data_IF_368077193866
#
_entry.id   IF_368077193866
#
_cell.length_a   1.000
_cell.length_b   1.000
_cell.length_c   1.000
_cell.angle_alpha   90.00
_cell.angle_beta   90.00
_cell.angle_gamma   90.00
#
_symmetry.space_group_name_H-M   'P 1'
#
loop_
_entity.id
_entity.type
_entity.pdbx_description
1 polymer ?
#
# COMPACT_ATOMS: atom_id res chain seq x y z
N UNK A 1 7.66 -5.09 -18.65
CA UNK A 1 6.93 -4.49 -17.41
C UNK A 1 6.71 -3.00 -17.47
N UNK A 2 5.98 -2.56 -17.09
CA UNK A 2 5.81 -0.81 -16.70
C UNK A 2 7.01 -0.49 -15.82
N UNK A 3 7.21 0.86 -15.83
CA UNK A 3 8.49 1.43 -15.16
C UNK A 3 7.97 1.39 -13.19
N UNK A 4 6.62 1.49 -13.02
CA UNK A 4 6.02 1.98 -12.23
C UNK A 4 6.23 0.86 -10.73
N UNK A 5 6.30 -0.59 -11.50
CA UNK A 5 6.98 -1.60 -10.72
C UNK A 5 8.41 -2.02 -10.49
N UNK A 6 9.28 -1.62 -11.51
CA UNK A 6 10.86 -1.76 -11.40
C UNK A 6 10.89 -0.74 -10.45
N UNK A 7 10.42 1.08 -10.81
CA UNK A 7 11.23 2.24 -10.27
C UNK A 7 10.46 2.65 -9.32
N UNK A 8 10.93 3.35 -8.62
CA UNK A 8 10.97 4.40 -7.59
C UNK A 8 11.20 6.12 -8.31
N UNK A 9 10.24 6.44 -8.96
CA UNK A 9 10.50 7.58 -9.74
C UNK A 9 10.97 8.70 -9.13
N UNK A 10 11.47 9.98 -9.29
CA UNK A 10 12.37 10.84 -8.64
C UNK A 10 11.35 12.21 -8.95
N UNK A 11 10.43 12.39 -9.83
CA UNK A 11 9.53 12.81 -9.91
C UNK A 11 8.74 13.79 -9.07
N UNK A 12 8.48 14.53 -8.26
CA UNK A 12 8.25 15.55 -7.31
C UNK A 12 6.70 15.72 -7.02
N UNK A 13 5.89 15.42 -7.99
CA UNK A 13 4.56 15.81 -8.40
C UNK A 13 4.25 14.32 -8.68
N UNK A 14 2.72 13.78 -8.01
CA UNK A 14 2.01 12.91 -8.39
C UNK A 14 0.46 12.77 -8.20
N UNK A 15 0.36 12.33 -9.42
CA UNK A 15 -0.96 12.44 -9.80
C UNK A 15 -1.44 10.75 -10.07
N UNK A 16 -3.00 10.46 -9.72
CA UNK A 16 -3.88 9.34 -9.81
C UNK A 16 -5.25 9.58 -10.25
N UNK A 17 -5.25 9.65 -11.75
CA UNK A 17 -6.74 9.75 -12.15
C UNK A 17 -7.16 8.61 -12.10
N UNK A 18 -8.70 8.90 -11.92
CA UNK A 18 -9.56 7.58 -12.09
C UNK A 18 -10.48 7.70 -12.78
N UNK A 19 -11.22 6.55 -13.58
CA UNK A 19 -12.16 6.94 -14.86
C UNK A 19 -12.61 5.74 -14.72
N UNK A 20 -14.40 6.21 -14.87
CA UNK A 20 -14.98 5.04 -15.79
C UNK A 20 -14.82 4.99 -17.27
N UNK A 21 -15.15 4.19 -17.75
CA UNK A 21 -14.94 3.58 -19.60
C UNK A 21 -16.01 3.11 -19.69
N UNK A 22 -17.23 3.98 -20.49
CA UNK A 22 -18.49 3.36 -21.32
C UNK A 22 -18.13 2.56 -22.63
N UNK A 23 -16.84 3.04 -23.51
CA UNK A 23 -17.02 2.10 -24.60
C UNK A 23 -15.48 1.76 -24.74
N UNK A 24 -14.70 0.88 -25.10
CA UNK A 24 -13.94 -0.10 -24.70
C UNK A 24 -12.82 0.37 -26.25
N UNK A 25 -13.83 0.98 -26.46
CA UNK A 25 -12.96 1.05 -28.80
C UNK A 25 -12.18 2.37 -28.11
N UNK A 26 -13.38 3.30 -27.76
CA UNK A 26 -12.74 4.58 -27.21
C UNK A 26 -11.40 4.79 -26.78
N UNK A 27 -11.83 3.90 -25.33
CA UNK A 27 -11.13 3.65 -24.27
C UNK A 27 -9.38 3.26 -24.46
N UNK A 28 -9.69 2.61 -25.58
CA UNK A 28 -8.24 1.80 -26.37
C UNK A 28 -7.61 2.77 -26.88
N UNK A 29 -8.20 3.93 -27.88
CA UNK A 29 -7.42 4.72 -28.48
C UNK A 29 -6.90 6.25 -27.01
N UNK A 30 -7.52 6.20 -26.30
CA UNK A 30 -7.03 7.11 -24.84
C UNK A 30 -5.56 6.57 -24.18
N UNK A 31 -5.68 5.20 -24.41
CA UNK A 31 -4.48 4.92 -23.75
C UNK A 31 -3.56 4.75 -25.20
N UNK A 32 -3.29 4.49 -25.96
CA UNK A 32 -2.81 4.22 -27.34
C UNK A 32 -2.08 5.57 -27.46
N UNK A 33 -2.72 6.77 -27.36
CA UNK A 33 -2.35 8.83 -26.85
C UNK A 33 -1.16 8.45 -26.41
N UNK A 34 -1.25 7.71 -25.70
CA UNK A 34 -0.75 7.84 -24.06
C UNK A 34 0.31 7.27 -23.88
N UNK A 35 0.78 6.02 -24.33
CA UNK A 35 1.49 5.09 -24.54
C UNK A 35 3.16 5.43 -24.38
N UNK A 36 3.32 6.44 -25.14
CA UNK A 36 5.17 6.69 -25.40
C UNK A 36 5.19 7.27 -24.25
N UNK A 37 4.39 7.95 -23.51
CA UNK A 37 5.19 8.40 -21.99
C UNK A 37 5.08 7.06 -20.73
N UNK A 38 4.48 6.26 -21.15
CA UNK A 38 4.66 4.84 -20.35
C UNK A 38 6.32 4.41 -20.51
N UNK A 39 7.00 4.42 -19.25
CA UNK A 39 8.22 3.70 -19.16
C UNK A 39 8.54 2.62 -19.11
N UNK A 40 9.18 1.55 -19.68
CA UNK A 40 9.62 0.53 -20.14
C UNK A 40 10.76 0.52 -18.58
N UNK A 41 10.36 -0.64 -17.79
CA UNK A 41 10.81 -1.06 -16.39
C UNK A 41 12.64 -1.04 -16.43
N UNK A 42 13.20 -1.56 -17.76
CA UNK A 42 14.45 -1.16 -18.61
C UNK A 42 15.10 -0.34 -18.58
N UNK A 43 14.31 1.09 -18.66
CA UNK A 43 14.73 2.51 -18.53
C UNK A 43 15.63 2.83 -17.21
N UNK A 44 16.83 3.19 -17.83
CA UNK A 44 17.28 4.38 -16.35
C UNK A 44 16.42 4.83 -16.03
N UNK A 45 15.91 5.02 -14.75
CA UNK A 45 14.80 5.95 -13.68
C UNK A 45 15.18 7.25 -13.73
N UNK A 46 17.07 7.73 -13.77
CA UNK A 46 17.39 8.71 -13.29
C UNK A 46 17.27 9.72 -14.70
N UNK A 47 17.18 8.63 -15.86
CA UNK A 47 17.42 9.65 -17.34
C UNK A 47 15.18 10.12 -17.54
N UNK A 48 14.77 9.56 -16.80
CA UNK A 48 12.96 9.88 -16.96
C UNK A 48 12.78 11.50 -16.65
N UNK A 49 12.52 11.94 -17.82
CA UNK A 49 11.80 13.35 -17.82
C UNK A 49 10.42 12.94 -17.36
N UNK A 50 9.77 13.93 -16.82
CA UNK A 50 8.43 14.08 -16.74
C UNK A 50 7.68 14.40 -18.10
N UNK A 51 6.47 14.18 -17.91
CA UNK A 51 5.48 13.57 -17.70
C UNK A 51 5.91 11.79 -17.83
N UNK A 52 5.84 10.95 -16.61
CA UNK A 52 5.39 9.56 -16.37
C UNK A 52 4.39 9.39 -16.20
N UNK A 53 4.41 8.35 -17.26
CA UNK A 53 2.82 7.90 -16.91
C UNK A 53 2.70 6.20 -16.80
N UNK A 54 1.47 5.29 -15.99
CA UNK A 54 1.44 4.50 -16.23
C UNK A 54 -0.06 3.72 -15.79
N UNK A 55 -0.44 3.20 -16.54
CA UNK A 55 -1.92 2.57 -16.66
C UNK A 55 -2.04 1.41 -15.60
N UNK A 56 -3.36 1.38 -14.86
CA UNK A 56 -3.78 0.39 -14.38
C UNK A 56 -5.12 0.44 -14.94
N UNK A 57 -5.88 -1.10 -14.77
CA UNK A 57 -6.85 -1.38 -14.84
C UNK A 57 -7.91 -2.34 -13.95
N UNK A 58 -8.98 -1.87 -13.07
CA UNK A 58 -9.78 -2.57 -12.46
C UNK A 58 -10.47 -4.33 -13.44
N UNK A 59 -10.71 -5.12 -12.91
CA UNK A 59 -11.68 -6.28 -13.43
C UNK A 59 -12.99 -5.50 -14.48
N UNK A 60 -13.68 -5.04 -14.03
CA UNK A 60 -14.27 -3.74 -14.31
C UNK A 60 -14.22 -3.42 -15.98
N UNK A 61 -12.44 -2.53 -15.77
CA UNK A 61 -12.16 -1.99 -16.91
C UNK A 61 -11.81 -3.04 -18.08
N UNK A 62 -11.07 -3.67 -17.31
CA UNK A 62 -10.71 -5.18 -18.45
C UNK A 62 -12.12 -5.88 -19.54
N UNK A 63 -13.30 -5.21 -18.39
CA UNK A 63 -14.52 -6.19 -19.51
C UNK A 63 -14.53 -5.42 -20.13
N UNK A 64 -15.02 -4.01 -20.18
CA UNK A 64 -15.30 -2.97 -21.27
C UNK A 64 -13.89 -3.17 -22.08
N UNK A 65 -12.70 -3.25 -21.55
CA UNK A 65 -12.43 -3.03 -23.12
C UNK A 65 -11.34 -4.27 -24.10
N UNK A 66 -11.95 -5.50 -23.52
CA UNK A 66 -11.79 -7.20 -23.68
C UNK A 66 -12.91 -7.61 -24.43
N UNK A 67 -14.04 -6.76 -24.53
CA UNK A 67 -15.49 -7.24 -24.68
C UNK A 67 -15.98 -8.05 -26.05
N UNK A 68 -14.70 -7.70 -26.75
CA UNK A 68 -14.77 -8.00 -28.29
C UNK A 68 -13.67 -8.77 -28.63
N UNK A 69 -13.18 -8.86 -27.64
CA UNK A 69 -11.53 -10.12 -27.80
C UNK A 69 -11.31 -11.45 -27.83
N UNK A 70 -11.76 -12.29 -28.93
CA UNK A 70 -11.85 -13.81 -29.06
C UNK A 70 -10.92 -14.38 -27.92
N UNK A 71 -10.04 -13.45 -28.26
CA UNK A 71 -9.03 -14.97 -27.55
C UNK A 71 -8.36 -14.56 -26.08
N UNK A 72 -9.31 -13.46 -25.30
CA UNK A 72 -8.97 -13.25 -24.07
C UNK A 72 -10.85 -12.71 -23.65
N UNK A 73 -11.35 -13.99 -23.44
CA UNK A 73 -12.85 -14.21 -22.85
C UNK A 73 -12.80 -13.65 -21.33
N UNK A 74 -13.34 -13.00 -21.23
CA UNK A 74 -13.43 -12.27 -19.81
C UNK A 74 -14.56 -12.67 -18.68
N UNK A 75 -14.90 -14.10 -19.08
CA UNK A 75 -15.62 -15.53 -17.74
C UNK A 75 -14.40 -16.22 -17.63
N UNK A 76 -13.50 -16.83 -18.51
CA UNK A 76 -12.66 -17.00 -18.50
C UNK A 76 -11.78 -16.64 -17.35
N UNK A 77 -11.43 -15.26 -17.86
CA UNK A 77 -10.07 -14.45 -16.72
C UNK A 77 -10.83 -14.38 -16.12
N UNK A 78 -12.30 -14.10 -15.59
CA UNK A 78 -12.41 -14.11 -14.07
C UNK A 78 -12.16 -15.81 -13.01
N UNK A 79 -12.09 -16.53 -13.94
CA UNK A 79 -12.14 -17.57 -13.18
C UNK A 79 -10.28 -17.79 -12.76
N UNK A 80 -9.48 -17.55 -13.88
CA UNK A 80 -8.40 -17.56 -13.47
C UNK A 80 -7.03 -16.79 -12.94
N UNK A 81 -7.71 -15.16 -13.10
CA UNK A 81 -7.14 -14.33 -11.74
C UNK A 81 -7.55 -14.75 -10.52
N UNK A 82 -6.81 -13.83 -9.69
CA UNK A 82 -6.83 -13.62 -8.56
C UNK A 82 -8.39 -13.25 -8.09
N UNK A 83 -8.57 -13.86 -7.36
CA UNK A 83 -10.48 -13.34 -6.57
C UNK A 83 -10.14 -12.34 -6.05
N UNK A 84 -9.48 -11.44 -5.50
CA UNK A 84 -9.18 -10.53 -4.70
C UNK A 84 -8.95 -9.36 -5.53
N UNK A 85 -9.28 -9.45 -7.52
CA UNK A 85 -9.23 -8.57 -8.11
C UNK A 85 -10.19 -8.69 -8.81
N UNK A 86 -10.80 -9.93 -8.93
CA UNK A 86 -12.06 -10.23 -10.18
C UNK A 86 -13.22 -10.19 -9.49
N UNK A 87 -13.71 -10.60 -8.02
CA UNK A 87 -14.79 -10.39 -7.34
C UNK A 87 -15.58 -9.29 -6.64
N UNK A 88 -15.16 -8.17 -6.91
CA UNK A 88 -15.49 -6.75 -6.30
C UNK A 88 -14.99 -6.59 -5.01
N UNK A 89 -14.02 -7.14 -4.56
CA UNK A 89 -13.24 -6.91 -3.24
C UNK A 89 -11.96 -5.77 -3.80
N UNK A 90 -11.97 -4.61 -2.63
CA UNK A 90 -11.91 -5.30 -0.93
C UNK A 90 -13.76 -5.10 -0.52
N UNK A 91 -14.48 -4.20 -0.88
CA UNK A 91 -15.09 -3.33 -0.29
C UNK A 91 -16.27 -4.79 0.15
N UNK A 92 -16.03 -5.54 -0.81
CA UNK A 92 -17.41 -7.04 -0.61
C UNK A 92 -17.85 -7.32 1.30
N UNK A 93 -18.83 -7.37 1.15
CA UNK A 93 -18.93 -7.71 2.68
C UNK A 93 -18.84 -8.96 3.22
N UNK A 94 -18.17 -9.80 2.71
CA UNK A 94 -18.08 -11.33 3.14
C UNK A 94 -16.27 -10.67 3.70
N UNK A 95 -15.44 -10.10 3.01
CA UNK A 95 -14.12 -9.57 3.14
C UNK A 95 -14.17 -8.13 4.15
N UNK A 96 -14.74 -6.98 3.79
CA UNK A 96 -14.28 -6.23 4.81
C UNK A 96 -14.03 -5.73 5.90
N UNK A 97 -14.57 -6.68 6.94
CA UNK A 97 -14.79 -6.35 8.33
C UNK A 97 -13.01 -7.03 8.84
N UNK A 98 -12.78 -8.44 7.90
CA UNK A 98 -11.54 -8.78 8.26
C UNK A 98 -10.32 -7.73 7.72
N UNK A 99 -10.81 -7.26 7.29
CA UNK A 99 -9.36 -5.91 6.06
C UNK A 99 -9.32 -4.64 7.04
N UNK A 100 -10.60 -4.26 8.03
CA UNK A 100 -10.68 -3.57 8.59
C UNK A 100 -11.56 -2.40 8.05
N UNK A 101 -11.93 -2.68 6.85
CA UNK A 101 -13.16 -1.33 6.36
C UNK A 101 -14.10 -1.13 6.73
N UNK A 102 -15.15 -1.08 8.22
CA UNK A 102 -15.78 -0.70 9.23
C UNK A 102 -15.65 0.65 9.54
N UNK A 103 -16.81 1.23 10.08
CA UNK A 103 -16.46 2.68 11.35
C UNK A 103 -16.25 3.65 10.22
N UNK A 104 -15.14 4.77 10.25
CA UNK A 104 -14.79 5.97 9.68
C UNK A 104 -13.93 5.18 8.20
N UNK A 105 -13.82 4.18 7.97
CA UNK A 105 -13.15 3.26 6.98
C UNK A 105 -14.13 2.45 6.06
N UNK A 106 -15.41 2.63 6.58
CA UNK A 106 -16.41 1.45 5.65
C UNK A 106 -16.51 2.17 3.95
N UNK A 107 -16.69 1.11 3.40
CA UNK A 107 -16.64 1.39 1.80
C UNK A 107 -17.52 2.29 1.58
N UNK A 108 -18.86 2.35 2.22
CA UNK A 108 -19.71 3.40 1.88
C UNK A 108 -19.47 4.83 2.27
N UNK A 109 -18.42 5.32 2.20
CA UNK A 109 -17.71 6.07 2.74
C UNK A 109 -16.60 6.89 2.18
N UNK A 110 -15.98 5.91 0.78
CA UNK A 110 -15.43 5.61 0.29
C UNK A 110 -15.55 6.86 -1.12
N UNK A 111 -14.02 7.61 -1.13
CA UNK A 111 -14.16 8.23 -2.88
C UNK A 111 -14.61 9.33 -2.53
N UNK A 112 -14.91 10.39 -1.28
CA UNK A 112 -15.94 11.20 -0.59
C UNK A 112 -17.25 11.12 -0.67
N UNK A 113 -17.36 9.86 -0.90
CA UNK A 113 -19.19 9.46 -1.12
C UNK A 113 -19.58 9.20 -2.99
N UNK A 114 -18.86 9.92 -3.32
CA UNK A 114 -19.20 10.30 -4.90
C UNK A 114 -19.33 9.17 -5.74
N UNK A 115 -18.60 7.88 -5.34
CA UNK A 115 -18.94 7.19 -6.22
C UNK A 115 -17.96 5.81 -5.80
N UNK A 116 -19.15 4.45 -6.02
CA UNK A 116 -18.15 3.55 -5.34
C UNK A 116 -17.01 3.01 -6.36
N UNK A 117 -16.61 2.22 -5.97
CA UNK A 117 -14.95 1.10 -6.10
C UNK A 117 -15.57 0.82 -7.48
N UNK A 118 -16.54 0.24 -7.58
CA UNK A 118 -16.99 -0.51 -8.69
C UNK A 118 -17.43 0.75 -10.24
N UNK A 119 -17.24 2.15 -10.09
CA UNK A 119 -17.42 2.96 -11.15
C UNK A 119 -16.24 2.80 -11.75
N UNK A 120 -14.89 2.62 -11.07
CA UNK A 120 -13.25 2.57 -11.03
C UNK A 120 -12.73 1.86 -12.47
N UNK A 121 -12.67 2.34 -13.64
CA UNK A 121 -12.26 1.09 -15.15
C UNK A 121 -11.14 1.50 -15.08
N UNK A 122 -10.23 2.55 -14.73
CA UNK A 122 -9.05 2.70 -15.27
C UNK A 122 -8.37 3.95 -14.39
N UNK A 123 -6.99 3.80 -14.09
CA UNK A 123 -6.07 4.47 -13.30
C UNK A 123 -4.54 5.10 -14.11
N UNK A 124 -4.54 6.53 -14.14
CA UNK A 124 -3.66 6.60 -14.98
C UNK A 124 -2.72 7.46 -13.45
N UNK A 125 -1.43 6.73 -13.38
CA UNK A 125 -0.83 7.09 -12.64
C UNK A 125 0.25 7.92 -13.32
N UNK A 126 0.69 9.35 -12.76
CA UNK A 126 1.13 10.42 -13.43
C UNK A 126 2.60 10.46 -12.37
N UNK A 127 3.25 10.91 -12.43
CA UNK A 127 4.25 11.33 -11.86
C UNK A 127 5.12 12.92 -12.82
N UNK A 128 5.50 13.97 -12.23
CA UNK A 128 5.93 15.17 -12.87
C UNK A 128 7.00 15.68 -12.26
N UNK A 129 7.66 16.66 -12.87
CA UNK A 129 8.96 17.40 -12.35
C UNK A 129 8.49 18.60 -11.42
N UNK A 130 7.97 18.94 -11.99
CA UNK A 130 6.91 20.54 -11.30
C UNK A 130 5.54 21.22 -11.59
N UNK A 131 5.23 21.47 -11.01
CA UNK A 131 3.65 22.47 -10.66
C UNK A 131 3.21 22.41 -12.54
N UNK A 132 3.86 23.03 -13.10
CA UNK A 132 3.70 23.61 -14.48
C UNK A 132 3.32 22.44 -15.40
N UNK A 133 4.38 21.46 -15.16
CA UNK A 133 3.88 20.56 -16.39
C UNK A 133 3.24 19.51 -15.88
N UNK A 134 2.67 19.31 -14.34
CA UNK A 134 1.60 18.44 -13.69
C UNK A 134 0.16 19.77 -14.08
N UNK A 135 0.29 20.53 -13.91
CA UNK A 135 -0.73 21.54 -14.98
C UNK A 135 -1.16 21.25 -16.02
N UNK A 136 -0.22 21.27 -17.09
CA UNK A 136 -0.64 21.57 -18.50
C UNK A 136 -0.99 19.86 -18.80
N UNK A 137 -0.05 19.20 -18.15
CA UNK A 137 -0.48 17.81 -18.77
C UNK A 137 -1.49 17.09 -18.15
N UNK A 138 -2.32 17.31 -16.46
CA UNK A 138 -3.12 17.21 -16.18
C UNK A 138 -4.35 17.55 -16.99
N UNK A 139 -4.31 18.85 -17.63
CA UNK A 139 -5.26 19.20 -18.86
C UNK A 139 -5.65 18.75 -19.75
N UNK A 140 -4.20 18.33 -20.50
CA UNK A 140 -4.39 17.46 -21.88
C UNK A 140 -4.76 15.95 -21.40
N UNK A 141 -4.21 15.21 -20.40
CA UNK A 141 -4.98 14.00 -20.21
C UNK A 141 -6.73 14.19 -20.39
N UNK A 142 -6.99 15.24 -19.36
CA UNK A 142 -8.43 15.22 -19.03
C UNK A 142 -9.37 15.63 -20.46
N UNK A 143 -9.12 16.70 -21.03
CA UNK A 143 -9.14 17.22 -22.45
C UNK A 143 -9.12 15.56 -23.55
N UNK A 144 -8.35 15.09 -23.73
CA UNK A 144 -8.28 13.83 -24.34
C UNK A 144 -8.85 12.16 -23.98
N UNK A 145 -8.97 12.33 -22.38
CA UNK A 145 -10.35 11.83 -21.89
C UNK A 145 -11.75 11.79 -22.36
N UNK A 146 -11.97 13.14 -22.32
CA UNK A 146 -13.56 13.84 -22.37
C UNK A 146 -13.60 13.76 -23.69
N UNK A 147 -12.53 13.30 -25.03
CA UNK A 147 -13.01 13.56 -26.04
C UNK A 147 -13.08 11.94 -26.53
N UNK A 148 -12.36 11.09 -25.84
CA UNK A 148 -12.34 9.55 -26.20
C UNK A 148 -13.93 9.20 -25.02
N UNK A 149 -14.55 9.83 -24.61
CA UNK A 149 -15.50 9.69 -23.74
C UNK A 149 -15.19 8.94 -22.54
N UNK A 150 -14.22 8.95 -21.56
CA UNK A 150 -14.59 8.63 -20.61
C UNK A 150 -14.61 9.68 -19.48
N UNK A 151 -15.18 8.68 -18.39
CA UNK A 151 -15.88 9.68 -17.37
C UNK A 151 -14.63 10.00 -16.57
N UNK A 152 -14.23 11.35 -16.14
CA UNK A 152 -13.08 11.40 -14.91
C UNK A 152 -14.07 11.37 -13.31
N UNK A 153 -13.68 10.43 -12.64
CA UNK A 153 -13.84 10.20 -11.66
C UNK A 153 -13.52 11.00 -10.00
N UNK A 154 -13.84 12.41 -10.36
CA UNK A 154 -13.54 13.69 -9.57
C UNK A 154 -13.77 13.50 -7.41
N UNK A 155 -12.22 13.80 -7.68
CA UNK A 155 -12.74 13.86 -5.81
C UNK A 155 -12.25 15.20 -5.22
N UNK A 156 -13.52 15.44 -4.08
CA UNK A 156 -13.33 17.12 -3.64
C UNK A 156 -12.15 17.49 -2.51
N UNK A 157 -11.57 16.17 -1.74
CA UNK A 157 -10.39 16.36 -1.11
C UNK A 157 -9.29 16.69 -1.87
N UNK A 158 -9.31 16.93 -3.20
CA UNK A 158 -8.26 17.09 -4.22
C UNK A 158 -8.25 18.49 -4.73
N UNK A 159 -7.59 19.54 -4.94
CA UNK A 159 -7.74 20.75 -5.28
C UNK A 159 -7.94 20.11 -7.00
N UNK A 160 -6.91 19.56 -7.54
CA UNK A 160 -7.40 19.31 -8.71
C UNK A 160 -7.73 18.15 -9.51
N UNK A 161 -8.85 17.58 -8.35
CA UNK A 161 -10.00 16.52 -8.52
C UNK A 161 -8.93 15.12 -8.57
N UNK A 162 -8.06 15.25 -8.69
CA UNK A 162 -7.35 13.95 -8.86
C UNK A 162 -6.73 13.55 -7.20
N UNK A 163 -6.52 12.58 -7.01
CA UNK A 163 -5.68 11.69 -6.17
C UNK A 163 -4.00 12.27 -6.18
N UNK A 164 -3.98 13.58 -5.41
CA UNK A 164 -2.51 14.45 -5.68
C UNK A 164 -1.79 14.53 -4.73
N UNK A 165 -0.47 14.68 -5.00
CA UNK A 165 0.56 15.01 -3.69
C UNK A 165 1.36 15.05 -4.00
N UNK A 166 2.49 14.78 -3.22
CA UNK A 166 3.81 15.18 -3.53
C UNK A 166 4.98 14.08 -2.89
N UNK A 167 5.95 13.94 -3.39
CA UNK A 167 7.20 12.96 -3.00
C UNK A 167 7.21 14.29 -1.59
N UNK A 168 7.19 12.93 -0.32
CA UNK A 168 7.70 13.69 1.01
C UNK A 168 8.85 13.70 0.88
N UNK A 169 9.21 14.96 1.61
CA UNK A 169 10.90 15.60 1.59
C UNK A 169 11.60 14.85 3.32
N UNK A 170 12.81 14.66 2.23
CA UNK A 170 13.70 12.92 3.42
C UNK A 170 13.12 11.96 3.18
N UNK A 171 11.69 11.90 2.94
CA UNK A 171 11.22 10.58 3.06
C UNK A 171 9.77 10.77 4.37
N UNK A 172 9.87 12.03 4.94
CA UNK A 172 9.39 12.22 6.02
C UNK A 172 7.45 12.37 5.98
N UNK A 173 7.06 11.36 6.52
CA UNK A 173 5.45 11.28 6.46
C UNK A 173 4.47 12.13 7.71
N UNK A 174 3.29 12.43 7.45
CA UNK A 174 2.50 13.39 8.25
C UNK A 174 2.37 12.81 9.64
N UNK A 175 2.82 12.14 9.90
CA UNK A 175 3.20 11.55 11.59
C UNK A 175 4.70 12.18 12.00
N UNK A 176 5.46 12.63 11.22
CA UNK A 176 6.90 13.00 11.58
C UNK A 176 7.69 11.72 11.45
N UNK A 177 7.61 10.70 10.88
CA UNK A 177 8.37 9.39 10.52
C UNK A 177 8.94 9.41 8.56
N UNK A 178 10.21 9.36 8.95
CA UNK A 178 11.09 8.07 7.75
C UNK A 178 10.03 7.22 7.14
N UNK A 179 9.76 7.28 6.28
CA UNK A 179 8.73 6.16 5.28
C UNK A 179 10.13 5.76 3.93
N UNK A 180 10.00 4.67 3.53
CA UNK A 180 10.72 3.75 2.17
C UNK A 180 11.95 3.61 2.71
N UNK A 181 12.41 3.34 3.92
CA UNK A 181 13.57 2.65 4.60
C UNK A 181 13.74 1.26 4.10
N UNK A 182 12.23 0.58 4.56
CA UNK A 182 12.63 -1.36 4.02
C UNK A 182 11.75 -1.19 3.05
N UNK A 183 12.42 -2.01 1.95
CA UNK A 183 11.82 -2.32 0.61
C UNK A 183 12.72 -3.58 -0.27
N UNK A 184 11.76 -4.52 -0.56
CA UNK A 184 12.46 -5.59 -0.96
C UNK A 184 13.57 -5.59 -1.70
N UNK A 185 14.35 -6.50 -1.43
CA UNK A 185 15.88 -6.12 -2.58
C UNK A 185 15.42 -7.71 -3.75
N UNK A 186 14.88 -7.43 -4.48
CA UNK A 186 14.50 -8.19 -5.67
C UNK A 186 15.16 -8.95 -6.19
N UNK A 187 15.08 -10.36 -6.70
CA UNK A 187 16.08 -11.36 -7.67
C UNK A 187 14.93 -11.39 -8.62
N UNK A 188 15.55 -10.78 -9.69
CA UNK A 188 14.86 -10.42 -11.31
C UNK A 188 15.42 -11.35 -12.33
N UNK A 189 16.12 -12.35 -11.99
CA UNK A 189 17.01 -12.95 -12.92
C UNK A 189 16.47 -14.65 -12.24
N UNK A 190 16.00 -14.61 -11.29
CA UNK A 190 15.54 -15.88 -10.27
C UNK A 190 17.44 -17.21 -9.98
N UNK A 191 18.16 -16.11 -9.83
CA UNK A 191 19.32 -16.54 -9.36
C UNK A 191 19.87 -16.90 -7.83
N UNK A 192 18.64 -17.44 -7.59
CA UNK A 192 18.02 -17.72 -6.37
C UNK A 192 19.60 -17.15 -4.88
N UNK A 193 19.58 -15.93 -5.09
CA UNK A 193 20.88 -15.17 -4.31
C UNK A 193 20.36 -14.94 -3.17
N UNK A 194 20.81 -15.35 -1.44
CA UNK A 194 20.70 -15.29 -0.38
C UNK A 194 20.57 -13.85 0.60
N UNK A 195 19.26 -13.85 1.02
CA UNK A 195 18.78 -12.28 1.51
C UNK A 195 17.95 -11.64 0.25
N UNK A 196 17.88 -12.36 -0.90
CA UNK A 196 17.06 -11.32 -1.88
C UNK A 196 15.50 -11.76 -1.68
N UNK A 197 14.66 -11.36 -2.80
CA UNK A 197 13.37 -11.84 -2.79
C UNK A 197 13.14 -12.64 -4.18
N UNK A 198 12.01 -13.41 -4.52
CA UNK A 198 12.11 -13.72 -6.30
C UNK A 198 11.05 -12.92 -6.81
N UNK A 199 11.19 -12.66 -7.85
CA UNK A 199 10.95 -11.53 -8.67
C UNK A 199 8.88 -12.26 -8.61
N UNK A 200 8.94 -13.57 -8.58
CA UNK A 200 7.43 -14.29 -8.56
C UNK A 200 6.37 -13.60 -7.13
N UNK A 201 7.16 -12.99 -6.43
CA UNK A 201 6.49 -12.31 -5.30
C UNK A 201 5.57 -10.85 -5.91
N UNK A 202 6.19 -10.36 -7.08
CA UNK A 202 5.47 -8.91 -7.68
C UNK A 202 5.18 -9.21 -8.84
N UNK A 203 5.62 -10.04 -9.11
CA UNK A 203 5.48 -10.15 -10.83
C UNK A 203 4.10 -10.97 -11.48
N UNK A 204 3.33 -10.90 -12.49
CA UNK A 204 2.21 -12.25 -12.84
C UNK A 204 2.86 -12.58 -13.86
N UNK A 205 2.18 -13.90 -14.20
CA UNK A 205 2.83 -14.75 -15.49
C UNK A 205 3.83 -15.82 -15.48
N UNK A 206 3.87 -15.66 -14.29
CA UNK A 206 5.24 -17.39 -14.03
C UNK A 206 5.15 -18.06 -12.84
N UNK A 207 3.78 -18.98 -13.03
CA UNK A 207 3.37 -19.52 -11.95
C UNK A 207 4.59 -20.73 -11.81
N UNK A 208 4.63 -21.00 -10.60
CA UNK A 208 5.48 -22.42 -10.14
C UNK A 208 5.47 -23.20 -9.02
N UNK A 209 6.02 -24.18 -8.76
CA UNK A 209 5.38 -24.72 -7.23
C UNK A 209 5.84 -24.16 -5.90
N UNK A 210 6.58 -23.23 -6.12
CA UNK A 210 7.03 -22.10 -5.02
C UNK A 210 5.98 -21.03 -4.79
N UNK A 211 5.49 -20.64 -6.23
CA UNK A 211 4.64 -19.39 -6.42
C UNK A 211 3.51 -19.58 -7.48
N UNK A 212 2.39 -19.86 -6.30
CA UNK A 212 1.15 -20.19 -7.41
C UNK A 212 0.23 -18.93 -7.90
N UNK A 213 1.22 -18.40 -8.59
CA UNK A 213 0.58 -16.85 -9.08
C UNK A 213 -0.12 -17.07 -10.03
N UNK A 214 -1.55 -16.02 -10.28
CA UNK A 214 -2.33 -16.23 -11.13
C UNK A 214 -2.38 -15.64 -12.36
N UNK A 215 -2.67 -15.99 -13.85
CA UNK A 215 -3.54 -17.54 -14.19
C UNK A 215 -2.05 -18.84 -13.70
N UNK A 216 -2.33 -19.16 -13.75
CA UNK A 216 -1.80 -20.84 -13.56
C UNK A 216 -1.80 -21.53 -14.78
N UNK A 217 -2.63 -21.80 -14.90
CA UNK A 217 -3.21 -22.69 -16.56
C UNK A 217 -2.37 -22.08 -17.86
N UNK A 218 -1.60 -22.75 -18.54
CA UNK A 218 -0.92 -22.25 -19.42
C UNK A 218 -2.22 -21.48 -20.62
N UNK A 219 -2.35 -20.62 -21.18
CA UNK A 219 -3.42 -19.76 -22.12
C UNK A 219 -3.71 -18.36 -22.63
N UNK A 220 -4.10 -18.13 -23.07
CA UNK A 220 -4.23 -16.48 -23.54
C UNK A 220 -4.29 -15.77 -22.42
N UNK A 221 -5.22 -15.66 -20.91
CA UNK A 221 -4.70 -15.25 -20.09
C UNK A 221 -3.70 -15.47 -19.15
N UNK A 222 -2.88 -16.20 -19.03
CA UNK A 222 -1.44 -16.25 -18.86
C UNK A 222 -0.42 -15.31 -19.32
N UNK A 223 -0.36 -15.56 -20.79
CA UNK A 223 0.40 -14.67 -21.96
C UNK A 223 0.04 -12.98 -21.97
N UNK A 224 -1.52 -13.13 -21.27
CA UNK A 224 -1.90 -11.75 -21.05
C UNK A 224 -1.37 -10.90 -19.72
N UNK A 225 -0.99 -11.64 -18.60
CA UNK A 225 -0.90 -11.26 -16.68
C UNK A 225 0.50 -11.35 -17.25
N UNK A 226 1.32 -11.85 -18.16
CA UNK A 226 2.56 -12.18 -18.16
C UNK A 226 3.66 -10.74 -17.98
N UNK A 227 4.45 -10.38 -17.32
CA UNK A 227 5.31 -9.10 -16.51
C UNK A 227 4.21 -8.37 -16.30
N UNK A 228 2.92 -7.93 -15.74
CA UNK A 228 1.83 -7.53 -15.04
C UNK A 228 2.38 -7.51 -13.48
N UNK A 229 1.60 -6.67 -12.84
CA UNK A 229 1.57 -7.05 -11.69
C UNK A 229 0.10 -6.50 -11.21
N UNK A 230 -0.53 -6.80 -9.59
CA UNK A 230 -1.15 -5.96 -9.47
C UNK A 230 -0.71 -4.76 -8.70
N UNK A 231 -1.37 -3.55 -8.44
CA UNK A 231 -1.34 -2.31 -8.03
C UNK A 231 -2.82 -2.20 -6.85
N UNK A 232 -2.48 -2.56 -5.66
CA UNK A 232 -3.40 -1.94 -4.72
C UNK A 232 -3.63 -0.39 -4.45
N UNK A 233 -4.06 0.16 -4.93
CA UNK A 233 -4.44 1.99 -4.65
C UNK A 233 -5.44 2.06 -3.25
N UNK A 234 -4.47 2.93 -2.34
CA UNK A 234 -4.90 3.01 -1.19
C UNK A 234 -5.11 4.67 -1.04
N UNK A 235 -6.15 5.75 -0.77
CA UNK A 235 -6.47 6.69 -0.33
C UNK A 235 -6.40 6.36 1.66
N UNK A 236 -5.20 6.85 2.09
CA UNK A 236 -4.90 7.02 3.49
C UNK A 236 -5.55 8.18 4.26
N UNK A 237 -6.28 8.68 4.94
CA UNK A 237 -6.03 9.79 5.85
C UNK A 237 -5.36 9.06 7.34
N UNK A 238 -4.89 10.70 7.54
CA UNK A 238 -3.80 10.25 8.92
C UNK A 238 -4.69 11.76 9.94
N UNK A 239 -5.07 11.41 11.20
CA UNK A 239 -5.64 12.25 12.08
C UNK A 239 -4.53 12.56 13.02
N UNK A 240 -3.62 13.39 12.61
CA UNK A 240 -2.24 13.69 12.66
C UNK A 240 -2.47 14.52 14.37
N UNK A 241 -3.62 15.52 14.48
CA UNK A 241 -4.08 15.62 15.78
C UNK A 241 -4.58 14.85 17.12
N UNK A 242 -5.39 14.07 16.73
CA UNK A 242 -5.13 12.87 17.83
C UNK A 242 -4.09 12.06 17.90
N UNK A 243 -3.64 11.60 16.76
CA UNK A 243 -1.66 11.04 17.07
C UNK A 243 -1.15 11.60 18.22
N UNK A 244 -0.90 12.95 18.08
CA UNK A 244 -0.35 14.42 18.88
C UNK A 244 -1.11 14.77 19.97
N UNK A 245 -1.91 14.44 19.97
CA UNK A 245 -2.95 13.86 21.48
C UNK A 245 -2.05 13.22 22.04
N UNK A 246 -2.21 11.90 21.47
CA UNK A 246 -1.65 10.62 22.12
C UNK A 246 -0.81 10.78 22.45
N UNK A 247 0.10 11.01 21.86
CA UNK A 247 1.49 11.13 22.56
C UNK A 247 1.76 11.79 23.88
N UNK A 248 1.51 13.36 23.39
CA UNK A 248 1.44 13.89 24.88
C UNK A 248 0.48 13.76 26.12
N UNK A 249 -0.57 13.32 26.26
CA UNK A 249 -1.22 12.60 26.79
C UNK A 249 -0.57 11.57 27.97
N UNK A 250 0.57 10.62 26.98
CA UNK A 250 0.81 9.19 27.44
C UNK A 250 2.20 9.59 27.31
N UNK A 251 3.04 10.95 27.48
CA UNK A 251 4.39 10.69 27.71
C UNK A 251 5.19 10.50 28.72
N UNK A 252 4.69 10.79 29.77
CA UNK A 252 4.91 10.09 31.08
C UNK A 252 5.13 8.33 31.18
N UNK A 253 4.65 7.66 30.21
CA UNK A 253 4.58 6.51 30.27
C UNK A 253 6.47 6.31 30.16
N UNK A 254 7.27 7.03 29.40
CA UNK A 254 8.41 6.88 29.11
C UNK A 254 9.51 7.47 30.27
N UNK A 255 9.22 8.22 31.35
CA UNK A 255 9.51 8.49 33.02
C UNK A 255 10.42 7.71 32.97
N UNK A 256 11.84 7.90 33.33
CA UNK A 256 12.98 7.07 33.92
C UNK A 256 13.55 6.51 32.73
N UNK A 257 13.00 5.92 31.33
CA UNK A 257 13.62 5.09 30.33
C UNK A 257 14.34 5.64 29.41
N UNK A 258 13.87 7.22 29.48
CA UNK A 258 13.92 8.10 27.73
C UNK A 258 14.66 8.87 28.30
N UNK A 259 15.58 9.70 27.76
CA UNK A 259 15.92 11.07 28.43
C UNK A 259 14.46 12.14 27.91
N UNK A 260 14.66 13.13 28.83
CA UNK A 260 13.34 13.92 28.33
C UNK A 260 13.15 14.41 27.22
N UNK A 261 14.04 14.76 26.39
CA UNK A 261 14.00 15.03 24.63
C UNK A 261 13.59 14.26 23.70
N UNK A 262 13.58 12.38 24.43
CA UNK A 262 13.04 11.47 23.52
C UNK A 262 12.17 11.19 23.83
N UNK A 263 11.00 11.70 25.21
CA UNK A 263 9.89 11.03 25.51
C UNK A 263 8.69 10.61 24.71
N UNK A 264 8.16 11.49 23.69
CA UNK A 264 7.35 11.59 22.73
C UNK A 264 7.48 10.92 21.80
N UNK A 265 9.14 10.93 21.41
CA UNK A 265 9.52 10.18 20.07
C UNK A 265 9.49 8.55 20.52
N UNK A 266 9.56 8.32 21.46
CA UNK A 266 10.05 7.19 21.84
C UNK A 266 8.82 6.34 22.22
N UNK A 267 7.70 7.10 22.75
CA UNK A 267 6.21 6.48 22.74
C UNK A 267 5.49 6.17 20.83
N UNK A 268 5.96 6.84 19.98
CA UNK A 268 5.44 7.14 18.73
C UNK A 268 6.59 6.12 18.08
N UNK A 269 7.80 5.84 18.51
CA UNK A 269 9.22 4.92 18.27
C UNK A 269 8.29 3.00 18.66
N UNK A 270 7.57 3.36 19.70
CA UNK A 270 6.88 1.81 19.98
C UNK A 270 5.62 1.76 19.05
N UNK A 271 4.98 2.22 18.76
CA UNK A 271 4.05 2.30 17.85
C UNK A 271 4.05 1.94 16.48
N UNK A 272 5.48 2.30 15.95
CA UNK A 272 5.79 2.38 14.46
C UNK A 272 6.91 1.11 14.18
N UNK A 273 7.31 0.90 15.23
CA UNK A 273 8.97 0.07 15.63
C UNK A 273 9.98 0.90 15.08
N UNK A 274 10.02 1.95 14.57
CA UNK A 274 11.13 2.90 14.27
C UNK A 274 11.34 4.66 14.90
N UNK A 275 12.50 4.84 15.58
CA UNK A 275 12.34 5.97 15.35
C UNK A 275 11.83 7.45 14.15
N UNK A 276 11.79 8.47 14.76
CA UNK A 276 11.47 9.45 13.67
C UNK A 276 12.19 9.52 12.40
N UNK A 277 13.90 8.93 12.49
CA UNK A 277 14.74 9.39 12.06
C UNK A 277 14.79 8.37 11.01
N UNK A 278 14.24 7.01 11.24
CA UNK A 278 14.02 5.45 10.37
C UNK A 278 14.89 4.77 11.33
N UNK A 279 15.54 4.79 12.28
CA UNK A 279 16.72 3.81 13.28
C UNK A 279 15.60 2.77 13.91
N UNK A 280 15.88 1.65 13.47
CA UNK A 280 15.00 0.24 14.25
C UNK A 280 14.98 0.69 15.61
N UNK A 281 13.89 0.53 15.97
CA UNK A 281 13.63 0.59 17.59
C UNK A 281 14.33 -1.29 18.55
N UNK A 282 13.90 -1.64 17.29
CA UNK A 282 14.79 -3.64 17.53
C UNK A 282 16.41 -3.00 17.78
N UNK A 283 16.90 -2.37 17.12
CA UNK A 283 18.39 -2.49 17.58
C UNK A 283 18.73 -0.80 18.85
N UNK A 284 17.87 0.16 18.85
CA UNK A 284 18.15 0.93 19.29
C UNK A 284 16.94 1.78 20.50
N UNK A 285 16.82 0.43 21.60
CA UNK A 285 15.67 0.95 22.30
C UNK A 285 14.95 1.75 22.84
N UNK A 286 16.32 2.54 23.53
CA UNK A 286 15.87 3.54 24.54
C UNK A 286 16.46 5.16 23.83
N UNK A 287 17.18 5.30 23.07
CA UNK A 287 17.34 6.64 22.34
C UNK A 287 17.98 5.99 20.50
N UNK A 288 17.87 7.12 19.97
CA UNK A 288 18.30 7.08 18.71
C UNK A 288 19.82 7.14 18.31
N UNK A 289 20.55 6.63 17.74
CA UNK A 289 21.90 6.67 17.48
C UNK A 289 21.98 8.54 16.61
N UNK A 290 23.15 8.62 16.76
CA UNK A 290 23.69 10.21 16.88
C UNK A 290 23.58 10.16 15.24
N UNK A 291 24.11 9.18 14.67
CA UNK A 291 23.14 9.47 13.00
C UNK A 291 22.30 8.35 12.63
N UNK A 292 21.55 8.67 11.57
CA UNK A 292 20.42 7.44 11.78
C UNK A 292 21.08 5.73 10.96
N UNK A 293 20.43 5.10 11.51
CA UNK A 293 20.50 3.76 11.28
C UNK A 293 19.58 3.14 10.04
N UNK A 294 19.88 2.75 9.00
CA UNK A 294 19.15 2.59 8.07
C UNK A 294 19.20 1.61 7.52
N UNK A 295 19.95 0.52 8.34
CA UNK A 295 20.11 -0.91 8.39
C UNK A 295 19.10 -1.79 8.51
N UNK A 296 18.41 -2.18 7.55
CA UNK A 296 16.94 -3.18 7.59
C UNK A 296 17.60 -4.67 7.79
N UNK A 297 19.05 -4.76 8.08
CA UNK A 297 18.97 -6.07 9.14
C UNK A 297 19.29 -6.31 10.57
N UNK A 298 18.31 -6.55 10.92
CA UNK A 298 17.36 -7.15 11.79
C UNK A 298 16.24 -7.75 11.63
N UNK A 299 16.04 -8.46 13.48
CA UNK A 299 15.04 -9.30 13.54
C UNK A 299 14.39 -9.28 14.70
N UNK A 300 13.16 -9.99 14.77
CA UNK A 300 12.40 -10.40 16.47
C UNK A 300 12.56 -11.28 16.86
N UNK A 301 13.58 -12.30 16.63
CA UNK A 301 13.47 -13.78 17.08
C UNK A 301 13.59 -13.29 18.78
N UNK A 302 14.91 -12.55 19.24
CA UNK A 302 15.50 -12.20 20.14
C UNK A 302 14.95 -11.17 20.82
N UNK A 303 13.44 -11.06 20.65
CA UNK A 303 12.55 -9.81 21.43
C UNK A 303 11.01 -10.99 21.44
N UNK A 304 10.93 -12.06 21.80
CA UNK A 304 9.64 -12.72 21.79
C UNK A 304 8.87 -12.14 22.50
N UNK A 305 9.17 -11.44 23.91
CA UNK A 305 7.55 -10.37 24.31
C UNK A 305 7.74 -9.01 23.98
N UNK A 306 8.22 -8.34 23.32
CA UNK A 306 8.09 -6.92 22.46
C UNK A 306 8.44 -5.99 23.65
N UNK A 307 9.71 -6.18 23.95
CA UNK A 307 9.97 -5.38 24.80
C UNK A 307 10.72 -4.25 24.25
N UNK A 308 11.66 -4.77 23.49
CA UNK A 308 12.46 -3.72 22.67
C UNK A 308 11.23 -3.22 21.53
N UNK A 309 10.91 -3.79 21.10
CA UNK A 309 9.59 -3.84 19.80
C UNK A 309 8.62 -4.55 19.87
N UNK A 310 7.60 -3.18 20.41
CA UNK A 310 6.31 -3.96 20.99
C UNK A 310 5.55 -5.31 19.75
N UNK A 311 4.95 -5.70 19.92
CA UNK A 311 3.91 -6.89 19.43
C UNK A 311 3.12 -5.97 18.29
N UNK A 312 2.52 -5.07 18.79
CA UNK A 312 1.59 -4.10 18.24
C UNK A 312 2.62 -3.43 17.50
N UNK A 313 3.06 -3.12 17.04
CA UNK A 313 4.49 -2.36 16.79
C UNK A 313 4.08 -2.65 14.77
N UNK A 314 3.77 -0.94 13.99
CA UNK A 314 3.70 -1.58 12.67
C UNK A 314 4.36 -1.77 12.05
N UNK A 315 5.71 -1.95 11.95
CA UNK A 315 7.18 -2.33 11.17
C UNK A 315 6.59 -4.11 11.03
N UNK A 316 6.76 -4.44 13.05
CA UNK A 316 6.74 -6.13 13.10
C UNK A 316 5.68 -6.76 12.34
N UNK A 317 4.32 -6.00 12.74
CA UNK A 317 3.26 -6.78 11.91
C UNK A 317 2.94 -6.79 10.50
N UNK A 318 3.62 -5.81 9.50
CA UNK A 318 3.41 -5.80 7.88
C UNK A 318 4.55 -6.42 7.78
N UNK A 319 5.59 -6.40 8.89
CA UNK A 319 6.90 -7.47 8.01
C UNK A 319 7.41 -8.20 9.45
N UNK A 320 6.56 -9.65 9.46
CA UNK A 320 7.29 -10.08 11.26
C UNK A 320 8.20 -10.10 10.55
N UNK A 321 9.49 -10.62 9.70
CA UNK A 321 10.95 -10.60 9.53
C UNK A 321 11.11 -12.43 9.64
N UNK A 322 11.53 -12.76 10.93
CA UNK A 322 12.14 -13.84 11.93
C UNK A 322 11.04 -14.37 12.89
N UNK A 323 10.22 -13.29 13.26
CA UNK A 323 9.05 -13.72 14.07
C UNK A 323 8.72 -15.06 13.39
N UNK A 324 8.47 -16.33 14.70
CA UNK A 324 8.09 -17.91 13.57
C UNK A 324 6.18 -17.37 13.65
N UNK A 325 6.17 -18.06 12.54
CA UNK A 325 5.19 -17.68 11.91
C UNK A 325 4.18 -18.98 12.26
N UNK A 326 2.88 -19.12 12.58
CA UNK A 326 1.73 -19.99 13.00
C UNK A 326 2.11 -21.48 11.92
N UNK A 327 1.61 -22.45 12.33
CA UNK A 327 2.04 -23.35 11.55
C UNK A 327 0.89 -22.95 10.12
N UNK A 328 -0.28 -23.00 10.27
CA UNK A 328 -1.11 -21.98 9.44
C UNK A 328 -0.40 -21.39 8.30
N UNK A 329 -0.18 -20.10 8.54
CA UNK A 329 0.60 -19.22 7.70
C UNK A 329 2.25 -19.44 7.64
N UNK A 330 3.01 -20.41 7.95
CA UNK A 330 3.94 -21.16 7.64
C UNK A 330 3.59 -22.12 6.74
N UNK A 331 2.45 -22.99 6.35
CA UNK A 331 2.28 -23.56 5.57
C UNK A 331 1.97 -22.85 4.14
N UNK A 332 1.36 -21.76 4.33
CA UNK A 332 0.43 -20.84 3.33
C UNK A 332 1.79 -20.01 3.00
N UNK A 333 2.65 -19.58 3.59
CA UNK A 333 3.65 -18.89 3.32
C UNK A 333 5.21 -19.41 3.47
N UNK A 334 5.97 -20.08 2.82
CA UNK A 334 6.83 -20.97 2.93
C UNK A 334 8.07 -20.00 2.97
N UNK A 335 8.17 -19.03 2.11
CA UNK A 335 9.11 -17.64 1.73
C UNK A 335 9.24 -17.15 2.77
N UNK A 336 8.69 -16.79 4.08
CA UNK A 336 8.73 -15.78 5.30
C UNK A 336 6.95 -14.97 4.45
N UNK A 337 7.16 -14.13 5.51
CA UNK A 337 5.96 -13.23 5.76
C UNK A 337 5.75 -12.50 4.04
N UNK A 338 4.23 -12.34 3.99
CA UNK A 338 3.93 -11.33 2.06
C UNK A 338 4.68 -10.35 2.54
N UNK A 339 5.07 -9.86 0.98
CA UNK A 339 5.70 -8.25 0.47
C UNK A 339 5.10 -8.34 -0.42
N UNK A 340 5.20 -6.79 -0.28
CA UNK A 340 4.74 -6.03 -1.43
C UNK A 340 5.68 -4.91 -1.56
N UNK A 341 5.79 -4.02 -3.41
CA UNK A 341 6.43 -2.82 -3.33
C UNK A 341 5.67 -1.63 -2.95
N UNK A 342 6.21 -0.42 -2.60
CA UNK A 342 5.31 0.69 -2.01
C UNK A 342 5.40 1.50 -2.75
N UNK A 343 4.91 2.43 -3.57
CA UNK A 343 4.59 3.44 -4.36
C UNK A 343 3.83 4.48 -4.05
N UNK A 344 3.78 5.43 -2.90
CA UNK A 344 3.16 5.93 -2.78
C UNK A 344 3.66 7.75 -2.34
N UNK A 345 2.80 8.51 -2.11
CA UNK A 345 3.42 9.96 -1.97
C UNK A 345 1.77 10.61 -0.78
N UNK A 346 2.31 11.84 -0.22
CA UNK A 346 1.77 12.05 0.12
C UNK A 346 0.91 13.87 0.32
N UNK A 347 -0.40 13.58 0.57
CA UNK A 347 -0.90 14.70 -0.05
C UNK A 347 -1.58 15.51 1.28
N UNK A 348 -2.02 17.01 1.29
CA UNK A 348 -2.33 17.93 2.41
C UNK A 348 -0.98 18.47 2.90
N UNK A 349 -1.07 19.54 3.48
CA UNK A 349 -0.16 20.06 4.14
C UNK A 349 0.65 19.60 5.13
N UNK A 350 2.14 19.84 5.61
CA UNK A 350 2.26 19.29 6.96
C UNK A 350 1.54 20.03 8.01
N UNK A 351 1.45 19.25 9.21
CA UNK A 351 0.98 19.69 10.58
C UNK A 351 1.46 19.21 11.87
N UNK A 352 1.75 20.24 12.74
CA UNK A 352 2.25 19.47 14.02
C UNK A 352 1.44 19.77 15.32
N UNK A 353 -0.16 20.30 15.18
CA UNK A 353 -0.63 20.68 16.34
C UNK A 353 -1.58 20.02 17.14
N UNK A 354 -2.05 19.87 18.17
CA UNK A 354 -2.97 18.91 18.81
C UNK A 354 -4.58 18.89 18.70
N UNK A 355 -5.07 20.27 17.76
CA UNK A 355 -6.25 20.84 17.61
C UNK A 355 -6.30 20.45 16.26
N UNK A 356 -7.49 19.81 15.55
CA UNK A 356 -7.86 19.17 14.38
C UNK A 356 -7.74 20.77 13.65
N UNK A 357 -7.77 20.98 12.34
CA UNK A 357 -7.93 22.15 11.92
C UNK A 357 -8.95 21.96 10.36
N UNK A 358 -9.17 20.65 10.18
CA UNK A 358 -9.80 20.66 9.33
C UNK A 358 -9.69 19.91 7.88
N UNK A 359 -8.44 20.17 8.05
CA UNK A 359 -7.68 20.03 6.66
C UNK A 359 -7.17 18.61 6.18
N UNK A 360 -7.78 18.15 5.45
CA UNK A 360 -7.77 16.91 4.85
C UNK A 360 -5.98 16.15 4.80
N UNK A 361 -5.27 15.50 4.96
CA UNK A 361 -4.18 15.60 4.71
C UNK A 361 -4.26 13.37 4.84
N UNK A 362 -2.73 13.04 4.16
CA UNK A 362 -2.51 11.31 4.59
C UNK A 362 -1.82 10.99 3.36
N UNK A 363 -1.80 9.72 2.93
CA UNK A 363 -1.01 9.29 2.12
C UNK A 363 -1.54 8.68 0.75
N UNK A 364 -1.61 8.42 -0.61
CA UNK A 364 -1.89 7.83 -1.51
C UNK A 364 -0.75 6.90 -1.46
N UNK A 365 -1.19 5.59 -1.48
CA UNK A 365 -0.42 4.63 -1.42
C UNK A 365 -1.09 3.50 -2.60
N UNK A 366 -0.01 3.23 -3.04
CA UNK A 366 0.31 1.72 -4.26
C UNK A 366 1.08 0.95 -3.94
N UNK A 367 0.19 -0.54 -3.62
CA UNK A 367 0.76 -1.36 -3.22
C UNK A 367 1.12 -2.51 -4.16
N UNK A 368 2.31 -2.49 -4.64
CA UNK A 368 2.36 -3.76 -5.83
C UNK A 368 2.69 -5.26 -5.37
N UNK A 369 2.20 -6.13 -6.34
CA UNK A 369 2.11 -7.73 -5.87
C UNK A 369 1.48 -8.84 -6.85
N UNK A 370 1.88 -9.89 -6.84
CA UNK A 370 1.02 -10.88 -7.66
C UNK A 370 0.20 -11.39 -6.86
N UNK A 371 0.00 -11.45 -5.74
CA UNK A 371 -1.53 -12.32 -5.23
C UNK A 371 -2.23 -11.66 -4.16
N UNK A 372 -2.68 -10.68 -5.24
CA UNK A 372 -4.10 -9.88 -3.63
C UNK A 372 -3.58 -10.39 -2.45
N UNK A 373 -4.67 -11.46 -2.39
CA UNK A 373 -5.32 -12.17 -1.45
C UNK A 373 -4.30 -12.47 -0.27
N UNK A 374 -3.38 -13.28 -0.35
CA UNK A 374 -2.23 -13.50 -0.17
C UNK A 374 -1.42 -12.55 0.42
N UNK A 375 -1.44 -11.85 -0.19
CA UNK A 375 -0.34 -10.37 0.47
C UNK A 375 -0.81 -9.51 1.09
N UNK A 376 -1.09 -8.02 0.04
CA UNK A 376 -1.77 -6.96 0.54
C UNK A 376 -3.18 -7.11 1.62
N UNK A 377 -3.76 -8.42 1.21
CA UNK A 377 -5.50 -8.38 2.05
C UNK A 377 -4.98 -8.91 3.19
N UNK A 378 -3.97 -10.49 3.48
CA UNK A 378 -3.06 -10.68 4.38
C UNK A 378 -2.25 -9.90 5.64
N UNK A 379 -2.29 -8.58 4.71
CA UNK A 379 -1.37 -7.49 5.86
C UNK A 379 -2.01 -6.98 6.75
N UNK A 380 -3.19 -6.51 5.47
CA UNK A 380 -4.56 -5.93 6.37
C UNK A 380 -5.40 -6.74 7.61
N UNK A 381 -5.67 -7.66 6.88
CA UNK A 381 -5.86 -8.92 8.10
C UNK A 381 -4.96 -9.26 9.55
N UNK A 382 -4.08 -8.67 9.17
CA UNK A 382 -2.47 -9.04 10.32
C UNK A 382 -2.88 -7.62 11.34
N UNK A 383 -2.90 -6.81 10.48
CA UNK A 383 -2.89 -5.40 11.26
C UNK A 383 -4.63 -5.11 12.10
N UNK A 384 -5.84 -5.90 11.30
CA UNK A 384 -6.67 -6.41 12.49
C UNK A 384 -6.61 -7.29 13.41
N UNK A 385 -6.32 -8.20 12.95
CA UNK A 385 -5.99 -9.66 14.09
C UNK A 385 -4.31 -10.04 14.32
N UNK A 386 -3.41 -10.41 15.07
CA UNK A 386 -2.43 -10.41 15.08
C UNK A 386 -1.93 -11.83 15.71
N UNK A 387 -2.60 -12.64 15.74
CA UNK A 387 -2.61 -14.27 16.21
C UNK A 387 -1.58 -14.82 14.99
N UNK A 388 -1.20 -14.61 13.51
CA UNK A 388 -0.39 -14.78 12.92
C UNK A 388 0.99 -15.65 12.80
N UNK A 389 1.48 -15.03 13.81
CA UNK A 389 3.22 -15.92 14.45
C UNK A 389 2.93 -16.19 15.81
N UNK A 390 3.83 -17.03 16.31
CA UNK A 390 3.70 -17.95 17.45
C UNK A 390 3.71 -17.13 18.61
N UNK A 391 4.27 -16.19 19.07
CA UNK A 391 4.76 -15.14 20.05
C UNK A 391 3.23 -14.45 19.96
N UNK A 392 2.89 -13.72 19.41
CA UNK A 392 1.44 -13.48 19.08
C UNK A 392 0.19 -14.31 19.73
N UNK A 393 -0.01 -15.54 19.01
CA UNK A 393 -0.99 -16.67 19.37
C UNK A 393 -0.35 -16.91 20.94
N UNK A 394 0.38 -16.79 21.41
CA UNK A 394 0.60 -17.45 22.83
C UNK A 394 0.19 -16.83 23.98
N UNK A 395 -0.02 -15.00 23.54
CA UNK A 395 -0.40 -14.05 24.31
C UNK A 395 -2.35 -14.39 24.69
N UNK A 396 -2.74 -14.10 25.46
CA UNK A 396 -4.37 -14.37 25.99
C UNK A 396 -4.92 -13.55 25.47
N UNK A 397 -5.03 -12.22 24.55
CA UNK A 397 -5.45 -11.52 23.96
C UNK A 397 -5.04 -11.31 22.32
N UNK A 398 -4.35 -12.23 21.55
CA UNK A 398 -3.90 -11.92 20.20
C UNK A 398 -4.57 -12.43 19.56
N UNK A 399 -5.87 -12.50 19.79
CA UNK A 399 -7.24 -12.96 18.61
C UNK A 399 -7.60 -11.78 18.34
N UNK A 400 -7.79 -11.00 19.74
CA UNK A 400 -8.13 -8.99 19.66
C UNK A 400 -7.54 -7.80 19.05
N UNK A 401 -5.95 -8.38 19.67
CA UNK A 401 -5.15 -7.36 19.59
C UNK A 401 -4.61 -6.98 18.01
N UNK A 402 -4.22 -5.28 17.99
CA UNK A 402 -4.30 -5.33 16.59
C UNK A 402 -3.15 -4.17 16.29
N UNK A 403 -2.66 -4.08 15.28
CA UNK A 403 -1.63 -2.61 14.78
C UNK A 403 -1.62 -1.69 15.52
N UNK A 404 -1.13 -0.83 16.33
CA UNK A 404 -1.07 -0.04 17.02
C UNK A 404 -1.33 1.41 16.31
N UNK A 405 -0.88 1.23 14.47
CA UNK A 405 -1.64 2.55 13.91
C UNK A 405 -2.86 2.17 12.98
N UNK A 406 -2.59 1.23 12.31
CA UNK A 406 -3.79 0.64 11.42
C UNK A 406 -5.47 -0.25 11.84
N UNK A 407 -4.55 -1.13 13.28
CA UNK A 407 -5.98 -1.38 13.71
C UNK A 407 -6.93 0.00 13.78
N UNK A 408 -8.19 -0.71 13.60
CA UNK A 408 -9.23 -0.49 13.24
C UNK A 408 -10.05 -0.37 14.85
N UNK A 409 -9.89 0.51 15.74
CA UNK A 409 -10.47 -0.19 17.06
C UNK A 409 -12.15 0.43 17.14
N UNK A 410 -13.04 0.67 15.90
CA UNK A 410 -14.27 0.37 15.82
C UNK A 410 -14.99 -0.91 15.74
N UNK A 411 -13.86 -2.00 15.34
CA UNK A 411 -14.79 -3.06 15.51
C UNK A 411 -14.78 -4.21 16.57
N UNK A 412 -15.81 -4.97 16.63
CA UNK A 412 -16.34 -5.61 17.98
C UNK A 412 -15.41 -6.28 18.78
N UNK A 413 -14.96 -6.24 19.75
CA UNK A 413 -13.82 -6.53 20.65
C UNK A 413 -12.49 -6.79 20.52
N UNK A 414 -12.54 -5.29 19.87
CA UNK A 414 -10.96 -4.86 19.60
C UNK A 414 -10.30 -4.66 20.98
N UNK A 415 -9.24 -5.00 20.77
CA UNK A 415 -8.43 -5.19 22.24
C UNK A 415 -7.62 -3.53 21.95
N UNK A 416 -8.09 -2.31 22.59
CA UNK A 416 -7.39 -1.31 22.55
C UNK A 416 -5.95 -1.04 23.95
N UNK A 417 -5.87 -1.94 24.01
CA UNK A 417 -4.56 -1.98 25.30
C UNK A 417 -3.30 -1.55 24.34
N UNK A 418 -2.62 -1.17 25.00
CA UNK A 418 -0.65 -1.24 24.38
C UNK A 418 -0.06 -0.88 25.90
N UNK A 419 0.21 -2.28 26.04
CA UNK A 419 1.46 -2.70 27.06
C UNK A 419 3.03 -1.89 26.61
N UNK A 420 3.34 -1.26 27.25
CA UNK A 420 4.32 -0.52 27.29
C UNK A 420 5.49 -1.60 28.17
N UNK A 421 6.20 -2.90 27.49
CA UNK A 421 6.56 -3.54 28.86
C UNK A 421 7.82 -2.98 28.92
N UNK A 422 8.49 -3.28 30.16
CA UNK A 422 10.01 -2.61 30.58
C UNK A 422 10.56 -4.41 31.24
N UNK A 423 11.71 -4.12 30.85
CA UNK A 423 12.38 -5.29 31.81
C UNK A 423 12.18 -5.51 33.15
N UNK A 424 11.91 -4.70 34.12
CA UNK A 424 11.97 -5.52 35.30
C UNK A 424 10.42 -4.81 36.18
N UNK A 425 9.51 -4.51 35.36
CA UNK A 425 8.59 -3.90 35.94
C UNK A 425 7.11 -3.91 35.40
N UNK A 426 6.06 -3.89 36.37
CA UNK A 426 4.51 -4.47 35.24
C UNK A 426 4.70 -3.22 34.05
N UNK A 427 3.73 -3.35 33.08
CA UNK A 427 3.65 -2.46 31.77
C UNK A 427 2.61 -1.44 32.17
N UNK A 428 3.14 -0.30 31.25
CA UNK A 428 1.84 0.50 31.80
C UNK A 428 1.30 0.10 30.25
N UNK A 429 -0.09 0.35 30.36
CA UNK A 429 -1.64 0.02 29.53
C UNK A 429 -1.93 1.31 29.66
N UNK A 430 -1.54 1.61 28.28
CA UNK A 430 -2.07 2.71 27.79
C UNK A 430 -3.26 2.32 26.69
N UNK A 431 -4.38 3.35 26.36
CA UNK A 431 -5.27 3.08 25.96
C UNK A 431 -5.37 3.48 24.20
N UNK A 432 -4.90 2.58 23.00
CA UNK A 432 -4.95 3.54 21.97
C UNK A 432 -6.33 4.08 21.33
N UNK A 433 -6.15 4.98 20.37
CA UNK A 433 -7.08 5.62 18.92
C UNK A 433 -6.80 4.89 18.18
N UNK A 434 -7.79 5.60 17.29
CA UNK A 434 -7.69 4.97 15.88
C UNK A 434 -7.16 6.39 14.89
N UNK A 435 -6.45 6.19 14.49
CA UNK A 435 -4.89 7.38 13.93
C UNK A 435 -5.25 7.70 12.33
N UNK A 436 -5.83 6.17 11.89
CA UNK A 436 -5.66 6.34 10.09
C UNK A 436 -7.24 5.76 9.66
N UNK A 437 -7.34 6.39 8.78
CA UNK A 437 -8.85 5.89 7.94
C UNK A 437 -8.28 5.21 6.38
N UNK A 438 -8.96 4.26 6.38
CA UNK A 438 -8.87 4.32 4.77
C UNK A 438 -10.56 5.13 3.98
N UNK A 439 -10.21 6.03 2.82
CA UNK A 439 -10.97 6.92 2.36
C UNK A 439 -11.09 6.10 0.67
N UNK A 440 -11.16 5.04 0.73
CA UNK A 440 -10.93 4.59 -0.38
C UNK A 440 -9.95 2.98 -1.03
N UNK A 441 -10.33 2.09 -1.41
CA UNK A 441 -9.46 0.73 -1.50
C UNK A 441 -9.93 0.65 -2.81
N UNK A 442 -8.79 0.05 -3.85
CA UNK A 442 -9.35 -0.04 -5.65
C UNK A 442 -7.84 -0.90 -6.26
N UNK A 443 -8.42 -2.24 -6.48
CA UNK A 443 -7.42 -3.44 -6.92
C UNK A 443 -7.34 -2.92 -8.35
N UNK A 444 -5.86 -2.90 -8.84
CA UNK A 444 -5.86 -2.64 -10.51
C UNK A 444 -4.86 -3.72 -11.24
N UNK A 445 -5.12 -3.97 -12.60
CA UNK A 445 -3.85 -5.01 -13.10
C UNK A 445 -3.23 -3.75 -13.65
N UNK A 446 -1.67 -3.46 -13.44
CA UNK A 446 -0.78 -2.98 -14.45
C UNK A 446 -0.80 -3.79 -15.04
N UNK A 447 -0.76 -3.77 -15.79
CA UNK A 447 -0.31 -4.79 -17.19
C UNK A 447 1.20 -4.75 -17.60
N UNK A 448 2.10 -5.44 -18.40
CA UNK A 448 2.73 -5.54 -19.01
C UNK A 448 2.72 -4.68 -20.17
N UNK A 449 4.06 -4.02 -20.97
CA UNK A 449 4.06 -2.90 -22.14
C UNK A 449 3.28 -4.31 -23.20
N UNK A 450 3.52 -5.19 -23.38
CA UNK A 450 3.43 -6.14 -24.42
C UNK A 450 1.48 -5.98 -24.04
N UNK A 451 0.94 -6.47 -22.92
CA UNK A 451 -0.43 -6.10 -22.95
C UNK A 451 -1.22 -4.86 -22.72
N UNK A 452 -0.68 -3.81 -22.75
CA UNK A 452 -0.88 -2.70 -22.79
C UNK A 452 -1.23 -2.44 -24.49
N UNK A 453 -0.23 -3.02 -25.33
CA UNK A 453 -0.49 -2.77 -26.60
C UNK A 453 -1.37 -3.35 -26.94
N UNK A 454 -2.42 -4.86 -26.10
CA UNK A 454 -3.35 -5.21 -26.74
C UNK A 454 -4.49 -4.51 -26.31
N UNK A 455 -4.02 -3.55 -24.96
CA UNK A 455 -5.38 -2.90 -24.48
C UNK A 455 -5.13 -1.52 -25.06
N UNK A 456 -4.48 -0.84 -26.21
CA UNK A 456 -4.34 0.13 -26.87
C UNK A 456 -4.53 -0.17 -28.60
N UNK A 457 -4.80 -1.34 -28.80
CA UNK A 457 -4.89 -1.58 -30.26
C UNK A 457 -6.00 -1.14 -31.11
N UNK A 458 -6.99 -0.56 -30.24
CA UNK A 458 -7.88 0.57 -30.45
C UNK A 458 -8.10 1.49 -31.36
N UNK A 459 -6.85 1.49 -32.27
CA UNK A 459 -6.05 2.68 -33.35
C UNK A 459 -5.95 2.04 -34.51
N UNK A 460 -6.84 2.33 -35.79
CA UNK A 460 -6.19 2.26 -37.16
C UNK A 460 -7.24 0.89 -37.39
#
# INVERSE_FOLDING_TARGET
>A
MQGLLVHRYHQSHYAVLLFGIEDGRRAQRFVARWLAHTPHGAQDPLRLAGPVLNFGFTWLGLRVLLADHVALDTETGRLELDFGFTDQTPHHPAVREQLGFIGASAPELWWDGRFGSDAIHMAVYAAFDDDGQAARTLSDLRQSAKTSGLIELRLNAFSNGALSGRRPDGGVLHFGYRDGVTAPVVDWDDGKVQGTTNFREFVMGYPSPGYKVSPQSAGPWQDFARDGSFACLAWIHQDVAAFNRFLDNNAAASDGIVSPQHRRDWLAAKMMGRWPDGSPLARHPTAPPATADLDDHFGFADDPNGVRCPLSAHIRIVNARDDELTFPNRSRFPNGPPKFIRRGFSYGPPFEGISDDGIERGIVGTFLCARVNEQFYTVLRWMQRTGFAEHFHRKPYSELMQDALFGNRSKSGADTSFPIRRENHEADNLKLSSFINFRGVSVLLVPSMSSLGVLSAGTA
#
